data_IF_393378655596
#
_entry.id   IF_393378655596
#
_cell.length_a   1.000
_cell.length_b   1.000
_cell.length_c   1.000
_cell.angle_alpha   90.00
_cell.angle_beta   90.00
_cell.angle_gamma   90.00
#
_symmetry.space_group_name_H-M   'P 1'
#
loop_
_entity.id
_entity.type
_entity.pdbx_description
1 polymer ?
#
# COMPACT_ATOMS: atom_id res chain seq x y z
N UNK A 1 3.55 12.97 42.15
CA UNK A 1 3.71 11.50 41.16
C UNK A 1 2.90 12.13 39.96
N UNK A 2 3.83 11.64 38.84
CA UNK A 2 2.38 12.06 37.42
C UNK A 2 1.45 10.55 37.74
N UNK A 3 0.20 11.16 37.11
CA UNK A 3 -0.84 10.17 37.28
C UNK A 3 -0.46 8.77 36.80
N UNK A 4 -0.85 7.42 37.21
CA UNK A 4 -0.15 6.08 36.37
C UNK A 4 -1.38 6.03 34.93
N UNK A 5 -1.16 5.98 33.73
CA UNK A 5 -1.26 5.95 32.52
C UNK A 5 -3.41 5.63 32.88
N UNK A 6 -2.82 3.98 33.55
CA UNK A 6 -4.47 3.21 33.55
C UNK A 6 -5.55 3.97 34.33
N UNK A 7 -5.44 5.09 35.26
CA UNK A 7 -6.40 5.78 35.79
C UNK A 7 -6.27 7.37 34.87
N UNK A 8 -5.76 7.36 34.26
CA UNK A 8 -5.92 8.01 32.94
C UNK A 8 -7.12 8.07 31.99
N UNK A 9 -7.00 6.86 31.73
CA UNK A 9 -7.84 6.16 30.64
C UNK A 9 -9.08 5.77 31.14
N UNK A 10 -9.26 5.11 32.53
CA UNK A 10 -10.44 5.35 32.92
C UNK A 10 -11.01 6.75 33.41
N UNK A 11 -10.24 7.71 33.81
CA UNK A 11 -10.93 9.01 33.64
C UNK A 11 -11.55 9.25 32.28
N UNK A 12 -10.64 8.82 31.40
CA UNK A 12 -11.01 9.30 30.16
C UNK A 12 -11.94 8.80 29.15
N UNK A 13 -12.24 7.12 29.83
CA UNK A 13 -13.39 6.85 29.45
C UNK A 13 -15.28 7.06 30.52
N UNK A 14 -14.88 7.34 31.51
CA UNK A 14 -16.12 8.47 32.14
C UNK A 14 -16.60 9.51 31.81
N UNK A 15 -15.64 9.96 30.75
CA UNK A 15 -15.51 11.40 30.36
C UNK A 15 -16.49 11.49 28.83
N UNK A 16 -16.15 10.01 28.46
CA UNK A 16 -16.68 9.43 27.10
C UNK A 16 -18.03 9.16 27.32
N UNK A 17 -18.65 8.24 28.25
CA UNK A 17 -19.62 7.93 28.70
C UNK A 17 -20.67 9.21 29.05
N UNK A 18 -19.55 10.39 29.39
CA UNK A 18 -20.63 11.41 29.56
C UNK A 18 -20.87 12.21 28.50
N UNK A 19 -20.06 11.82 27.23
CA UNK A 19 -20.54 12.48 25.69
C UNK A 19 -19.63 13.69 25.83
N UNK A 20 -18.44 13.68 26.96
CA UNK A 20 -17.49 15.21 26.60
C UNK A 20 -16.22 14.90 25.91
N UNK A 21 -16.51 14.69 24.74
CA UNK A 21 -15.32 14.11 23.70
C UNK A 21 -14.16 14.87 23.50
N UNK A 22 -14.15 16.61 23.81
CA UNK A 22 -13.15 17.12 24.29
C UNK A 22 -11.87 16.84 25.24
N UNK A 23 -12.55 16.63 26.57
CA UNK A 23 -12.00 16.17 28.13
C UNK A 23 -11.69 14.56 27.43
N UNK A 24 -12.28 13.87 27.27
CA UNK A 24 -11.59 12.66 27.36
C UNK A 24 -10.56 12.36 26.20
N UNK A 25 -10.49 13.53 25.12
CA UNK A 25 -9.58 13.43 24.12
C UNK A 25 -8.13 14.04 24.34
N UNK A 26 -8.35 14.54 25.16
CA UNK A 26 -7.23 15.40 25.75
C UNK A 26 -6.07 14.29 27.03
N UNK A 27 -7.45 13.65 27.58
CA UNK A 27 -6.92 12.66 29.14
C UNK A 27 -6.05 11.41 27.88
N UNK A 28 -7.09 10.86 27.14
CA UNK A 28 -6.42 10.20 26.27
C UNK A 28 -4.58 9.88 25.50
N UNK A 29 -4.97 11.46 24.68
CA UNK A 29 -3.77 11.83 24.43
C UNK A 29 -2.74 11.85 25.57
N UNK A 30 -2.50 12.59 26.48
CA UNK A 30 -1.95 12.49 27.81
C UNK A 30 -1.51 11.05 28.13
N UNK A 31 -2.30 10.15 28.31
CA UNK A 31 -2.63 8.74 28.99
C UNK A 31 -1.18 7.71 27.48
N UNK A 32 -1.55 7.83 26.59
CA UNK A 32 -0.67 7.42 25.36
C UNK A 32 0.76 7.95 25.36
N UNK A 33 1.07 9.43 25.58
CA UNK A 33 2.20 10.10 26.13
C UNK A 33 3.03 9.29 27.14
N UNK A 34 2.48 9.08 27.89
CA UNK A 34 2.48 8.33 29.26
C UNK A 34 3.09 6.84 29.26
N UNK A 35 2.26 5.94 27.98
CA UNK A 35 2.66 4.94 27.40
C UNK A 35 4.23 4.51 26.58
N UNK A 36 3.75 5.59 26.15
CA UNK A 36 4.98 6.17 25.08
C UNK A 36 6.88 5.76 25.94
N UNK A 37 6.32 6.69 26.78
CA UNK A 37 7.71 7.17 27.84
C UNK A 37 7.61 5.61 28.43
N UNK A 38 6.95 4.99 28.84
CA UNK A 38 7.02 3.12 29.40
C UNK A 38 7.62 2.32 28.21
N UNK A 39 7.43 2.76 27.34
CA UNK A 39 8.07 1.71 25.61
C UNK A 39 6.62 0.62 25.67
N UNK A 40 5.30 1.17 26.13
CA UNK A 40 4.11 0.43 26.04
C UNK A 40 3.58 1.16 24.43
N UNK A 41 4.33 0.77 23.51
CA UNK A 41 3.59 1.00 22.38
C UNK A 41 2.24 0.26 21.92
N UNK A 42 1.77 -0.55 22.49
CA UNK A 42 0.57 -0.98 21.45
C UNK A 42 -0.42 -0.65 22.51
N UNK A 43 -0.53 -0.29 23.93
CA UNK A 43 -1.15 0.74 25.09
C UNK A 43 -1.40 1.90 24.24
N UNK A 44 -0.47 2.85 23.79
CA UNK A 44 -0.22 3.74 23.50
C UNK A 44 -0.81 3.82 22.03
N UNK A 45 -1.11 3.31 21.10
CA UNK A 45 -1.57 2.99 20.25
C UNK A 45 -3.22 2.77 20.27
N UNK A 46 -3.47 2.22 21.41
CA UNK A 46 -5.01 2.14 21.48
C UNK A 46 -5.98 3.30 21.77
N UNK A 47 -5.04 4.03 23.06
CA UNK A 47 -5.39 5.07 23.50
C UNK A 47 -4.89 6.40 22.50
N UNK A 48 -4.10 6.40 21.76
CA UNK A 48 -3.96 7.04 20.42
C UNK A 48 -5.53 7.33 19.16
N UNK A 49 -5.63 5.97 18.70
CA UNK A 49 -6.79 5.65 18.40
C UNK A 49 -8.42 5.55 18.71
N UNK A 50 -8.30 5.99 20.23
CA UNK A 50 -9.30 6.36 20.85
C UNK A 50 -9.65 8.02 21.04
N UNK A 51 -8.59 8.67 21.33
CA UNK A 51 -8.27 9.98 21.12
C UNK A 51 -8.62 10.50 19.84
N UNK A 52 -8.38 9.57 18.53
CA UNK A 52 -8.48 9.91 17.11
C UNK A 52 -10.33 9.65 16.92
N UNK A 53 -10.88 8.71 17.51
CA UNK A 53 -12.23 8.46 17.33
C UNK A 53 -12.91 9.65 18.08
N UNK A 54 -12.79 10.20 19.57
CA UNK A 54 -12.98 11.22 20.05
C UNK A 54 -13.31 12.42 19.09
N UNK A 55 -12.11 12.79 18.63
CA UNK A 55 -12.16 14.04 17.71
C UNK A 55 -12.83 13.65 16.34
N UNK A 56 -12.62 12.75 15.60
CA UNK A 56 -13.85 12.44 14.62
C UNK A 56 -15.42 12.77 15.25
N UNK A 57 -15.96 12.49 16.87
CA UNK A 57 -17.04 12.54 17.44
C UNK A 57 -17.36 14.33 17.58
N UNK A 58 -16.09 14.96 18.00
CA UNK A 58 -16.54 16.20 18.74
C UNK A 58 -16.14 17.09 17.32
N UNK A 59 -15.34 16.88 16.29
CA UNK A 59 -15.35 17.42 15.26
C UNK A 59 -17.03 17.92 14.36
N UNK A 60 -17.70 16.60 14.45
CA UNK A 60 -19.02 16.50 13.65
C UNK A 60 -18.89 16.61 11.96
N UNK A 61 -19.86 17.62 11.22
CA UNK A 61 -19.30 17.80 10.01
C UNK A 61 -17.85 18.58 9.58
N UNK A 62 -16.98 19.12 10.84
CA UNK A 62 -15.93 19.60 10.53
C UNK A 62 -14.73 18.69 10.02
N UNK A 63 -13.84 19.43 9.33
CA UNK A 63 -13.03 18.84 8.92
C UNK A 63 -11.97 17.84 9.75
N UNK A 64 -12.10 16.21 9.33
CA UNK A 64 -11.30 15.47 10.12
C UNK A 64 -9.89 15.69 10.60
N UNK A 65 -9.53 16.18 9.28
CA UNK A 65 -7.82 15.99 9.67
C UNK A 65 -6.95 15.87 10.65
N UNK A 66 -7.32 16.46 12.08
CA UNK A 66 -6.63 16.07 13.19
C UNK A 66 -7.28 14.66 13.63
N UNK A 67 -7.89 14.24 13.24
CA UNK A 67 -8.84 13.06 13.80
C UNK A 67 -7.60 12.32 12.89
N UNK A 68 -7.30 12.38 11.37
CA UNK A 68 -6.55 11.90 10.86
C UNK A 68 -5.51 11.29 10.89
N UNK A 69 -4.78 12.91 11.34
CA UNK A 69 -3.45 12.90 11.84
C UNK A 69 -3.17 11.92 13.53
N UNK A 70 -4.31 12.04 14.01
CA UNK A 70 -4.08 11.17 15.01
C UNK A 70 -4.15 10.05 15.01
N UNK A 71 -4.52 9.56 14.03
CA UNK A 71 -4.58 7.72 13.37
C UNK A 71 -3.56 7.50 12.93
N UNK A 72 -2.70 8.59 12.07
CA UNK A 72 -1.56 7.86 12.05
C UNK A 72 -0.47 8.26 13.03
N UNK A 73 -0.62 8.63 14.08
CA UNK A 73 0.24 8.39 15.10
C UNK A 73 0.03 7.17 15.42
N UNK A 74 -1.80 6.81 15.73
CA UNK A 74 -1.45 5.85 16.55
C UNK A 74 -1.29 4.23 15.35
N UNK A 75 -1.27 4.65 14.15
CA UNK A 75 -1.06 3.69 13.24
C UNK A 75 0.75 3.50 13.08
N UNK A 76 1.62 4.75 13.26
CA UNK A 76 2.83 4.35 13.57
C UNK A 76 3.22 3.54 15.23
N UNK A 77 2.89 4.34 16.20
CA UNK A 77 2.44 3.10 17.80
C UNK A 77 2.59 1.93 17.07
N UNK A 78 1.55 1.79 16.72
CA UNK A 78 1.14 -0.06 16.23
C UNK A 78 1.61 -0.56 15.15
N UNK A 79 2.44 0.07 14.67
CA UNK A 79 3.98 -0.79 13.67
C UNK A 79 4.99 -1.09 14.73
N UNK A 80 5.43 0.18 15.49
CA UNK A 80 6.14 -0.39 16.47
C UNK A 80 6.04 -1.33 17.45
N UNK A 81 5.13 -1.49 18.24
CA UNK A 81 4.25 -2.77 18.80
C UNK A 81 3.86 -4.31 17.95
N UNK A 82 4.69 -4.08 16.48
CA UNK A 82 4.42 -5.29 15.63
C UNK A 82 3.34 -5.61 15.73
N UNK A 83 2.02 -4.75 15.26
CA UNK A 83 0.73 -5.27 15.04
C UNK A 83 0.32 -3.96 14.10
N UNK A 84 0.64 -5.43 12.74
CA UNK A 84 0.58 -4.42 11.18
C UNK A 84 -0.67 -5.25 10.93
N UNK A 85 -2.06 -5.54 11.60
CA UNK A 85 -3.01 -5.73 11.73
C UNK A 85 -3.54 -4.79 12.01
N UNK A 86 -3.30 -4.19 13.07
CA UNK A 86 -3.80 -2.91 13.94
C UNK A 86 -3.64 -1.57 13.18
N UNK A 87 -2.18 -1.71 13.00
CA UNK A 87 -1.99 -0.17 12.17
C UNK A 87 -2.44 -0.60 10.43
N UNK A 88 -2.45 -1.64 10.10
CA UNK A 88 -3.20 -1.46 8.47
C UNK A 88 -4.87 -1.27 8.80
N UNK A 89 -5.68 -1.22 9.80
CA UNK A 89 -6.74 -0.78 10.18
C UNK A 89 -6.93 1.02 10.14
N UNK A 90 -6.04 1.36 11.20
CA UNK A 90 -5.90 2.80 11.60
C UNK A 90 -5.06 3.39 10.21
N UNK A 91 -3.89 3.06 9.74
CA UNK A 91 -4.19 3.64 8.12
C UNK A 91 -4.60 3.67 7.67
N UNK A 92 -6.13 2.98 7.26
CA UNK A 92 -7.32 2.61 6.83
C UNK A 92 -8.52 4.02 7.32
N UNK A 93 -8.45 3.80 8.47
CA UNK A 93 -9.21 5.11 8.90
C UNK A 93 -8.66 6.54 8.80
N UNK A 94 -7.35 6.74 9.26
CA UNK A 94 -6.71 8.06 8.74
C UNK A 94 -7.42 8.06 6.82
N UNK A 95 -6.92 7.32 6.06
CA UNK A 95 -7.33 7.16 4.62
C UNK A 95 -8.58 7.73 4.43
N UNK A 96 -9.89 7.65 4.81
CA UNK A 96 -11.25 7.66 5.14
C UNK A 96 -11.58 8.71 5.65
N UNK A 97 -10.61 9.22 6.44
CA UNK A 97 -10.60 10.92 7.37
C UNK A 97 -10.38 11.98 6.18
N UNK A 98 -9.17 11.84 5.56
CA UNK A 98 -8.80 12.36 4.66
C UNK A 98 -9.82 12.16 3.55
N UNK A 99 -10.24 11.70 2.71
CA UNK A 99 -11.20 11.09 1.28
C UNK A 99 -11.75 12.21 1.69
N UNK A 100 -12.89 12.54 2.92
CA UNK A 100 -13.80 13.47 3.09
C UNK A 100 -13.25 14.38 3.62
N UNK A 101 -12.18 14.57 3.96
CA UNK A 101 -11.83 16.25 3.64
C UNK A 101 -11.04 16.69 2.20
N UNK A 102 -11.00 16.07 1.40
CA UNK A 102 -10.57 16.10 -0.08
C UNK A 102 -9.07 16.22 0.15
N UNK A 103 -8.12 15.76 0.68
CA UNK A 103 -6.85 15.77 1.03
C UNK A 103 -6.13 14.58 0.67
N UNK A 104 -5.97 14.71 -1.40
CA UNK A 104 -5.83 13.42 -2.22
C UNK A 104 -4.21 12.89 -1.56
N UNK A 105 -3.22 13.92 -1.17
CA UNK A 105 -2.04 13.79 -1.42
C UNK A 105 -1.95 12.49 0.46
N UNK A 106 -2.76 13.14 1.17
CA UNK A 106 -2.18 12.59 2.51
C UNK A 106 -2.96 10.86 2.71
N UNK A 107 -4.23 11.09 1.90
CA UNK A 107 -5.07 10.32 1.56
C UNK A 107 -4.24 8.67 1.10
N UNK A 108 -4.07 9.28 -0.62
CA UNK A 108 -2.60 8.67 -1.11
C UNK A 108 -1.37 7.94 -0.04
N UNK A 109 -0.96 8.55 0.86
CA UNK A 109 0.06 8.02 1.47
C UNK A 109 -0.47 6.92 2.43
N UNK A 110 -1.10 7.48 3.48
CA UNK A 110 -2.14 6.28 4.36
C UNK A 110 -2.60 5.19 3.33
N UNK A 111 -3.41 5.18 2.51
CA UNK A 111 -3.68 4.18 2.07
C UNK A 111 -2.73 3.45 1.34
N UNK A 112 -1.78 3.70 0.72
CA UNK A 112 -0.55 2.93 0.43
C UNK A 112 0.16 2.32 1.43
N UNK A 113 0.08 3.00 2.82
CA UNK A 113 0.76 2.03 4.01
C UNK A 113 0.20 1.60 4.81
N UNK A 114 -1.28 1.27 4.67
CA UNK A 114 -2.38 0.40 4.99
C UNK A 114 -2.04 -0.85 4.38
N UNK A 115 -2.24 -0.76 2.87
CA UNK A 115 -1.31 -2.25 1.88
C UNK A 115 -0.44 -2.68 2.26
N UNK A 116 0.55 -2.01 2.57
CA UNK A 116 2.14 -2.12 2.58
C UNK A 116 2.49 -2.84 3.96
N UNK A 117 1.38 -2.72 5.22
CA UNK A 117 1.46 -3.12 6.82
C UNK A 117 0.73 -4.73 6.08
N UNK A 118 -0.99 -4.55 5.80
CA UNK A 118 -1.65 -5.63 5.22
C UNK A 118 -0.60 -6.80 4.77
N UNK A 119 -0.27 -6.12 3.48
CA UNK A 119 1.22 -7.21 2.92
C UNK A 119 2.22 -7.76 3.83
N UNK A 120 2.62 -6.60 4.15
CA UNK A 120 3.80 -7.61 5.68
C UNK A 120 3.17 -8.46 6.34
N UNK A 121 1.98 -8.09 7.04
CA UNK A 121 1.27 -9.31 8.20
C UNK A 121 0.68 -10.29 7.46
N UNK A 122 0.63 -10.44 6.21
CA UNK A 122 0.36 -11.53 5.25
C UNK A 122 1.45 -13.04 4.69
N UNK A 123 2.38 -11.75 4.52
CA UNK A 123 3.39 -12.49 4.78
C UNK A 123 4.07 -13.00 5.88
N UNK A 124 4.06 -12.36 7.16
CA UNK A 124 4.44 -12.73 8.03
C UNK A 124 3.61 -14.19 8.48
N UNK A 125 2.55 -14.06 8.55
CA UNK A 125 1.33 -14.62 9.04
C UNK A 125 1.53 -16.16 7.65
N UNK A 126 2.07 -16.06 7.07
CA UNK A 126 2.55 -17.26 5.81
C UNK A 126 3.54 -18.28 6.69
N UNK A 127 4.86 -17.39 7.31
CA UNK A 127 5.53 -17.91 7.39
C UNK A 127 5.68 -18.49 9.36
N UNK A 128 4.73 -17.55 10.01
CA UNK A 128 4.31 -17.86 11.30
C UNK A 128 2.88 -18.16 11.66
N UNK A 129 2.43 -18.98 11.63
CA UNK A 129 0.94 -18.83 11.66
C UNK A 129 0.44 -19.11 12.86
N UNK A 130 1.07 -19.75 14.08
CA UNK A 130 0.99 -19.85 15.49
C UNK A 130 0.53 -18.36 16.09
N UNK A 131 0.98 -17.19 15.70
CA UNK A 131 0.65 -15.66 16.95
C UNK A 131 -1.08 -15.75 16.21
N UNK A 132 -1.42 -15.70 15.68
CA UNK A 132 -2.66 -15.28 14.43
C UNK A 132 -3.92 -15.79 15.21
N UNK A 133 -4.06 -17.30 15.74
CA UNK A 133 -5.11 -17.70 16.33
C UNK A 133 -5.75 -16.98 17.72
N UNK A 134 -4.57 -16.56 18.59
CA UNK A 134 -5.06 -15.75 19.94
C UNK A 134 -6.29 -15.03 20.20
N UNK A 135 -6.12 -14.42 19.00
CA UNK A 135 -6.90 -12.74 19.05
C UNK A 135 -8.17 -13.03 18.36
N UNK A 136 -8.52 -13.86 17.20
CA UNK A 136 -9.44 -14.55 16.94
C UNK A 136 -10.55 -15.47 17.47
N UNK A 137 -10.54 -15.48 18.90
CA UNK A 137 -11.35 -16.24 18.99
C UNK A 137 -12.75 -15.63 19.68
N UNK A 138 -13.43 -15.83 18.33
CA UNK A 138 -14.70 -15.08 17.97
C UNK A 138 -15.48 -14.91 16.60
N UNK A 139 -15.42 -16.56 15.94
CA UNK A 139 -16.69 -16.45 15.10
C UNK A 139 -15.77 -17.10 14.00
N UNK A 140 -16.80 -17.77 13.52
CA UNK A 140 -16.70 -18.90 11.91
C UNK A 140 -15.97 -19.79 11.56
N UNK A 141 -15.32 -20.59 11.75
CA UNK A 141 -15.65 -22.27 11.28
C UNK A 141 -15.28 -22.06 9.80
N UNK A 142 -15.05 -21.39 9.18
CA UNK A 142 -14.95 -22.09 7.49
C UNK A 142 -13.88 -22.54 6.89
N UNK A 143 -13.80 -23.42 6.68
CA UNK A 143 -12.88 -24.17 6.17
C UNK A 143 -10.90 -23.47 6.05
N UNK A 144 -10.15 -24.02 6.59
CA UNK A 144 -8.90 -23.72 7.39
C UNK A 144 -7.87 -23.79 5.83
N UNK A 145 -8.11 -24.41 5.31
CA UNK A 145 -7.22 -24.59 3.67
C UNK A 145 -8.11 -23.75 2.66
N UNK A 146 -9.21 -23.08 2.81
CA UNK A 146 -9.86 -21.96 1.99
C UNK A 146 -9.27 -20.50 2.30
N UNK A 147 -8.91 -20.59 3.78
CA UNK A 147 -8.39 -19.47 4.64
C UNK A 147 -6.65 -19.15 4.18
N UNK A 148 -6.28 -20.62 4.03
CA UNK A 148 -5.04 -20.56 3.63
C UNK A 148 -4.44 -20.25 2.20
N UNK A 149 -5.57 -20.73 1.04
CA UNK A 149 -4.96 -20.57 0.08
C UNK A 149 -5.40 -19.33 -0.27
N UNK A 150 -6.46 -18.74 -0.11
CA UNK A 150 -7.12 -17.63 -0.02
C UNK A 150 -5.98 -16.04 0.54
N UNK A 151 -5.29 -16.45 1.46
CA UNK A 151 -4.14 -15.57 2.33
C UNK A 151 -2.55 -15.67 1.77
N UNK A 152 -2.18 -16.68 0.97
CA UNK A 152 -1.22 -17.27 -0.38
C UNK A 152 -1.84 -16.22 -1.19
N UNK A 153 -2.84 -16.15 -1.84
CA UNK A 153 -2.94 -15.58 -3.28
C UNK A 153 -3.00 -14.23 -3.06
N UNK A 154 -3.85 -13.66 -1.57
CA UNK A 154 -3.72 -12.44 -1.51
C UNK A 154 -2.45 -11.66 -1.61
N UNK A 155 -1.23 -12.52 -0.74
CA UNK A 155 0.01 -12.17 -0.25
C UNK A 155 0.81 -12.25 -1.54
N UNK A 156 0.44 -12.67 -2.59
CA UNK A 156 1.09 -13.21 -3.79
C UNK A 156 0.34 -11.52 -5.05
N UNK A 157 -0.72 -11.48 -4.11
CA UNK A 157 -1.61 -10.22 -5.28
C UNK A 157 -0.91 -8.63 -4.68
N UNK A 158 -0.88 -8.79 -3.67
CA UNK A 158 -0.20 -7.31 -3.09
C UNK A 158 1.17 -6.84 -3.08
N UNK A 159 1.82 -8.65 -2.94
CA UNK A 159 3.39 -8.06 -3.30
C UNK A 159 3.80 -7.88 -4.89
N UNK A 160 2.83 -8.83 -6.23
CA UNK A 160 3.16 -8.53 -7.37
C UNK A 160 2.59 -6.79 -7.50
N UNK A 161 1.93 -6.17 -7.10
CA UNK A 161 0.92 -5.17 -7.55
C UNK A 161 1.86 -3.81 -6.51
N UNK A 162 2.48 -4.22 -5.09
CA UNK A 162 3.44 -3.92 -4.64
C UNK A 162 4.69 -3.50 -5.64
N UNK A 163 5.21 -4.50 -6.03
CA UNK A 163 6.37 -4.67 -7.12
C UNK A 163 6.28 -3.86 -8.50
N UNK A 164 4.83 -4.08 -8.98
CA UNK A 164 4.93 -3.03 -9.74
C UNK A 164 4.13 -1.48 -10.21
N UNK A 165 2.86 -1.72 -9.45
CA UNK A 165 2.44 -0.21 -9.21
C UNK A 165 2.61 0.50 -8.29
N UNK A 166 3.49 -0.08 -7.00
CA UNK A 166 2.82 0.45 -5.78
C UNK A 166 1.33 0.51 -4.69
N UNK A 167 0.56 -0.45 -5.25
CA UNK A 167 -0.68 -0.10 -5.21
C UNK A 167 -1.25 0.69 -5.56
N UNK A 168 -0.96 1.26 -6.84
CA UNK A 168 -1.56 2.04 -7.83
C UNK A 168 -1.78 3.74 -7.21
N UNK A 169 -0.75 4.22 -5.70
CA UNK A 169 -0.48 5.31 -5.68
C UNK A 169 0.77 5.92 -5.72
N UNK A 170 1.84 5.29 -6.17
CA UNK A 170 3.43 5.52 -6.65
C UNK A 170 3.31 5.65 -7.90
N UNK A 171 3.17 6.21 -8.68
CA UNK A 171 3.49 6.63 -10.26
C UNK A 171 4.91 6.34 -10.55
N UNK A 172 6.15 6.75 -9.50
CA UNK A 172 7.44 6.65 -9.48
C UNK A 172 7.46 5.27 -9.99
N UNK A 173 6.87 4.29 -9.34
CA UNK A 173 7.37 2.98 -9.49
C UNK A 173 6.69 2.17 -10.53
N UNK A 174 5.52 2.67 -11.19
CA UNK A 174 5.67 2.11 -12.14
C UNK A 174 6.09 2.47 -13.25
N UNK A 175 6.74 4.01 -13.43
CA UNK A 175 8.21 4.20 -14.42
C UNK A 175 9.21 3.46 -14.52
N UNK A 176 9.18 3.22 -13.26
CA UNK A 176 10.76 2.73 -12.89
C UNK A 176 10.55 0.98 -13.35
N UNK A 177 9.10 0.60 -13.20
CA UNK A 177 8.92 -1.04 -13.79
C UNK A 177 9.09 -1.05 -15.26
N UNK A 178 8.35 0.35 -15.88
CA UNK A 178 8.38 -0.04 -17.29
C UNK A 178 10.17 0.43 -18.10
N UNK A 179 10.52 1.01 -17.22
CA UNK A 179 12.06 1.33 -17.75
C UNK A 179 12.71 -0.15 -17.70
N UNK A 180 12.18 -1.03 -16.58
CA UNK A 180 13.14 -2.06 -16.78
C UNK A 180 12.24 -2.96 -17.38
N UNK A 181 11.20 -3.10 -17.70
CA UNK A 181 10.68 -3.77 -19.10
C UNK A 181 11.31 -3.94 -20.34
N UNK A 182 11.74 -2.16 -20.42
CA UNK A 182 12.38 -2.11 -21.88
C UNK A 182 13.67 -2.39 -21.83
N UNK A 183 14.37 -2.24 -20.35
CA UNK A 183 15.65 -2.11 -20.43
C UNK A 183 15.93 -4.14 -20.94
N UNK A 184 14.97 -4.87 -20.21
CA UNK A 184 15.14 -6.12 -20.33
C UNK A 184 14.31 -6.46 -21.51
N UNK A 185 13.98 -6.03 -22.48
CA UNK A 185 13.36 -6.14 -24.05
C UNK A 185 14.52 -5.92 -24.45
N UNK A 186 15.35 -4.61 -24.13
CA UNK A 186 16.43 -4.64 -25.26
C UNK A 186 17.37 -5.52 -25.85
N UNK A 187 18.01 -5.67 -24.11
CA UNK A 187 18.79 -6.50 -23.78
C UNK A 187 18.62 -8.29 -24.51
N UNK A 188 17.33 -8.70 -24.59
CA UNK A 188 16.84 -9.71 -24.85
C UNK A 188 16.92 -9.71 -26.27
N UNK A 189 16.27 -8.82 -27.01
CA UNK A 189 16.60 -8.71 -28.71
C UNK A 189 18.27 -8.47 -28.80
N UNK A 190 18.99 -7.99 -27.91
CA UNK A 190 20.72 -8.17 -28.57
C UNK A 190 21.28 -9.71 -28.90
N UNK A 191 20.60 -10.27 -28.19
CA UNK A 191 20.76 -11.65 -28.26
C UNK A 191 20.31 -12.55 -29.16
N UNK A 192 18.51 -12.03 -29.22
CA UNK A 192 17.94 -12.31 -30.54
C UNK A 192 18.12 -12.23 -31.77
N UNK A 193 17.85 -12.95 -32.82
CA UNK A 193 17.26 -12.63 -34.19
C UNK A 193 16.60 -11.78 -34.94
N UNK A 194 16.80 -10.94 -35.54
CA UNK A 194 15.63 -10.11 -35.73
C UNK A 194 15.93 -10.27 -37.50
N UNK A 195 15.14 -9.46 -38.06
CA UNK A 195 14.79 -9.11 -39.79
C UNK A 195 14.68 -8.20 -39.81
N UNK A 196 15.71 -7.54 -41.11
CA UNK A 196 15.26 -6.57 -41.38
C UNK A 196 15.35 -6.83 -43.15
N UNK A 197 14.31 -6.93 -44.20
CA UNK A 197 14.00 -7.16 -45.51
C UNK A 197 13.89 -8.28 -45.51
N UNK A 198 15.06 -9.06 -46.11
CA UNK A 198 15.29 -10.43 -46.32
C UNK A 198 16.70 -10.99 -45.44
N UNK A 199 16.87 -10.16 -44.64
CA UNK A 199 18.32 -10.53 -44.04
C UNK A 199 18.30 -10.77 -42.43
N UNK A 200 18.50 -11.57 -41.90
CA UNK A 200 18.50 -11.95 -40.19
C UNK A 200 19.77 -11.56 -40.35
N UNK A 201 19.63 -10.59 -39.22
CA UNK A 201 20.55 -10.14 -38.29
C UNK A 201 20.77 -10.09 -36.65
N UNK A 202 21.90 -9.89 -36.42
CA UNK A 202 21.79 -9.92 -34.31
C UNK A 202 21.98 -7.77 -34.11
N UNK A 203 20.77 -7.43 -33.57
CA UNK A 203 20.74 -6.30 -33.45
C UNK A 203 21.88 -5.76 -32.57
N UNK A 204 22.62 -4.41 -32.59
CA UNK A 204 23.20 -3.55 -31.85
C UNK A 204 22.50 -3.01 -30.89
N UNK A 205 23.13 -2.27 -29.79
CA UNK A 205 21.79 -1.82 -28.44
C UNK A 205 21.02 -0.58 -28.90
N UNK A 206 21.17 0.10 -30.53
CA UNK A 206 20.59 1.58 -30.32
C UNK A 206 18.98 0.50 -31.56
N UNK A 207 19.65 -0.21 -31.66
CA UNK A 207 18.51 -1.37 -32.96
C UNK A 207 17.52 -2.15 -31.84
N UNK A 208 17.85 -2.50 -31.30
CA UNK A 208 17.16 -3.32 -29.99
C UNK A 208 16.73 -2.58 -29.22
N UNK A 209 17.33 -1.51 -28.75
CA UNK A 209 16.34 -0.23 -28.13
C UNK A 209 14.88 0.21 -29.11
N UNK A 210 15.06 0.61 -30.52
CA UNK A 210 14.36 1.28 -31.19
C UNK A 210 13.46 0.31 -31.86
N UNK A 211 13.90 -1.34 -31.77
CA UNK A 211 12.68 -2.50 -31.96
C UNK A 211 11.97 -2.45 -30.48
N UNK A 212 12.53 -2.31 -29.25
CA UNK A 212 11.64 -2.18 -28.40
C UNK A 212 10.81 -1.51 -28.29
N UNK A 213 11.51 -0.03 -28.19
CA UNK A 213 10.33 1.14 -27.95
C UNK A 213 9.18 1.12 -28.91
N UNK A 214 9.14 0.98 -30.50
CA UNK A 214 8.06 0.65 -31.21
C UNK A 214 7.48 -0.67 -30.91
N UNK A 215 7.77 -1.23 -30.43
CA UNK A 215 6.89 -2.65 -30.44
C UNK A 215 6.55 -2.38 -28.61
N UNK A 216 6.95 -1.50 -27.79
CA UNK A 216 6.01 -1.15 -26.36
C UNK A 216 5.01 -0.19 -26.97
N UNK A 217 5.19 0.69 -27.59
CA UNK A 217 4.24 1.79 -28.48
C UNK A 217 3.25 1.23 -29.24
N UNK A 218 3.37 -0.01 -29.12
CA UNK A 218 2.68 -0.63 -30.67
C UNK A 218 2.66 -0.08 -31.89
N UNK A 219 3.43 1.02 -32.38
CA UNK A 219 3.49 1.64 -33.26
C UNK A 219 4.12 0.66 -34.68
N UNK A 220 4.75 -0.31 -34.21
CA UNK A 220 5.08 -1.26 -35.10
C UNK A 220 5.54 -1.00 -36.93
N UNK A 221 6.52 -0.26 -36.98
CA UNK A 221 6.89 0.35 -38.60
C UNK A 221 7.03 -0.55 -39.65
N UNK A 222 7.37 -1.77 -38.89
CA UNK A 222 7.17 -2.55 -40.12
C UNK A 222 8.79 -3.22 -40.58
N UNK A 223 9.45 -2.11 -39.99
CA UNK A 223 11.15 -2.14 -41.02
C UNK A 223 11.86 -3.55 -40.57
N UNK A 224 11.49 -3.51 -39.04
CA UNK A 224 12.17 -4.56 -38.22
C UNK A 224 11.00 -5.62 -37.96
N UNK A 225 11.50 -6.79 -38.10
CA UNK A 225 10.68 -8.03 -37.86
C UNK A 225 11.09 -9.23 -36.86
N UNK A 226 10.33 -9.59 -35.83
CA UNK A 226 10.63 -10.60 -34.90
C UNK A 226 11.23 -12.44 -35.80
N UNK A 227 12.36 -12.84 -35.01
CA UNK A 227 12.51 -14.06 -35.68
C UNK A 227 12.23 -15.46 -34.54
N UNK A 228 11.90 -16.45 -34.92
CA UNK A 228 12.10 -17.48 -34.05
C UNK A 228 11.86 -16.97 -32.62
N UNK A 229 12.72 -16.63 -31.66
CA UNK A 229 12.28 -16.69 -29.84
C UNK A 229 11.83 -15.15 -29.80
N UNK A 230 12.43 -14.05 -30.56
CA UNK A 230 12.23 -12.99 -30.31
C UNK A 230 10.66 -12.67 -30.30
N UNK A 231 9.62 -13.40 -31.40
CA UNK A 231 8.31 -13.35 -31.13
C UNK A 231 7.68 -13.68 -30.30
N UNK A 232 8.30 -14.48 -29.36
CA UNK A 232 7.80 -14.54 -28.43
C UNK A 232 7.82 -13.74 -27.02
N UNK A 233 9.09 -13.00 -26.90
CA UNK A 233 9.12 -11.48 -26.02
C UNK A 233 8.68 -10.52 -26.89
N UNK A 234 8.36 -10.07 -27.85
CA UNK A 234 7.23 -8.87 -28.75
C UNK A 234 5.65 -9.19 -28.35
N UNK A 235 5.46 -10.49 -27.89
CA UNK A 235 4.44 -10.73 -27.57
C UNK A 235 4.34 -10.70 -26.23
N UNK A 236 5.20 -10.89 -25.49
CA UNK A 236 4.77 -10.53 -23.94
C UNK A 236 5.38 -8.82 -23.80
N UNK A 237 5.86 -8.30 -24.73
CA UNK A 237 6.43 -7.08 -24.48
C UNK A 237 5.30 -6.16 -24.61
N UNK A 238 4.52 -6.34 -26.08
CA UNK A 238 2.66 -5.69 -25.99
C UNK A 238 1.80 -6.41 -24.96
N UNK A 239 2.30 -7.36 -24.34
CA UNK A 239 0.90 -7.59 -23.58
C UNK A 239 1.36 -6.93 -21.89
N UNK A 240 2.43 -6.53 -21.89
CA UNK A 240 2.82 -5.90 -20.83
C UNK A 240 2.59 -4.45 -20.74
N UNK A 241 2.91 -3.91 -21.71
CA UNK A 241 2.91 -2.40 -22.29
C UNK A 241 1.10 -2.25 -22.20
N UNK A 242 0.05 -2.87 -22.67
CA UNK A 242 -1.34 -2.62 -22.58
C UNK A 242 -1.17 -2.46 -21.29
N UNK A 243 -0.70 -3.29 -19.97
CA UNK A 243 -1.26 -3.38 -18.84
C UNK A 243 -0.28 -1.85 -18.04
N UNK A 244 0.78 -1.85 -18.25
CA UNK A 244 1.73 -0.54 -17.77
C UNK A 244 1.07 0.84 -18.01
N UNK A 245 0.95 0.85 -19.42
CA UNK A 245 0.41 2.48 -20.11
C UNK A 245 -0.90 3.15 -18.80
N UNK A 246 -1.88 2.16 -19.06
CA UNK A 246 -2.90 2.91 -18.51
C UNK A 246 -2.89 2.86 -16.89
N UNK A 247 -2.21 2.16 -15.74
CA UNK A 247 -1.92 1.48 -14.83
C UNK A 247 -1.17 2.88 -14.45
N UNK A 248 -0.30 3.47 -15.35
CA UNK A 248 0.67 4.55 -14.93
C UNK A 248 -0.28 5.74 -15.41
N UNK A 249 -0.86 6.08 -15.98
CA UNK A 249 -2.13 7.08 -16.51
C UNK A 249 -3.18 7.01 -14.92
N UNK A 250 -3.36 6.12 -14.57
CA UNK A 250 -4.42 5.97 -13.33
C UNK A 250 -3.43 6.27 -12.36
N UNK A 251 -2.61 6.08 -11.96
CA UNK A 251 -1.44 6.36 -10.73
C UNK A 251 -1.00 7.99 -10.90
N UNK A 252 -1.15 8.74 -12.27
CA UNK A 252 -0.99 10.01 -12.10
C UNK A 252 -2.27 10.65 -12.40
N UNK A 253 -3.12 10.08 -12.18
CA UNK A 253 -4.66 10.94 -12.67
C UNK A 253 -5.09 10.96 -11.11
N UNK A 254 -4.92 10.04 -9.96
CA UNK A 254 -4.98 10.04 -8.73
C UNK A 254 -4.48 10.73 -7.76
N UNK A 255 -3.19 10.49 -8.32
CA UNK A 255 -2.21 12.32 -7.51
C UNK A 255 -2.20 13.18 -7.50
N UNK A 256 -2.20 13.69 -8.95
CA UNK A 256 -1.93 15.13 -9.67
C UNK A 256 -3.68 15.48 -9.91
N UNK A 257 -4.13 14.78 -10.84
CA UNK A 257 -5.59 15.34 -11.70
C UNK A 257 -6.70 15.52 -10.66
N UNK A 258 -6.71 14.85 -9.37
CA UNK A 258 -7.90 14.66 -8.55
C UNK A 258 -7.29 15.84 -7.65
N UNK A 259 -7.52 16.93 -7.91
CA UNK A 259 -7.53 18.45 -6.85
C UNK A 259 -8.65 18.91 -6.55
#
# INVERSE_FOLDING_TARGET
MDPEPNILEKEANEFLEREKFGEACILFKKAADLHKVNLAHKEAALCLASAASCWALKSGERAFHKSSLAYEEAAREAQLADDLEYASLLYRQAAINYERDMEFFSFSDCFYRSRECLRKFLTRSLISPQKIDNISAGGIKRGEAYGIIKRLALCFLLTFSALIWGHGERPGRTFCSAILLFLASTLFYMQGNLIKGALIFKPNFPQALYFSVITFTTVGYGDITPAGMTKAMAMIEVFCGIFIVPIFIVGLSRKYLRT
#
